data_IF_043269381694
#
_entry.id   IF_043269381694
#
_cell.length_a   1.000
_cell.length_b   1.000
_cell.length_c   1.000
_cell.angle_alpha   90.00
_cell.angle_beta   90.00
_cell.angle_gamma   90.00
#
_symmetry.space_group_name_H-M   'P 1'
#
loop_
_entity.id
_entity.type
_entity.pdbx_description
1 polymer ?
#
# COMPACT_ATOMS: atom_id res chain seq x y z
N UNK A 1 -8.73 62.55 22.19
CA UNK A 1 -8.44 61.50 21.50
C UNK A 1 -8.10 60.21 22.09
N UNK A 2 -8.67 59.10 21.33
CA UNK A 2 -8.76 58.09 22.17
C UNK A 2 -8.20 57.11 21.55
N UNK A 3 -7.37 56.45 21.10
CA UNK A 3 -6.63 55.70 21.13
C UNK A 3 -7.46 53.96 20.61
N UNK A 4 -7.62 53.87 19.73
CA UNK A 4 -8.03 52.50 18.67
C UNK A 4 -7.06 51.16 19.64
N UNK A 5 -7.52 50.14 20.13
CA UNK A 5 -7.15 49.42 20.61
C UNK A 5 -7.51 48.15 19.31
N UNK A 6 -6.67 47.67 18.43
CA UNK A 6 -7.17 46.96 17.91
C UNK A 6 -6.97 45.30 18.13
N UNK A 7 -8.15 44.82 18.26
CA UNK A 7 -8.82 43.58 18.62
C UNK A 7 -7.87 41.86 17.81
N UNK A 8 -6.62 41.63 18.02
CA UNK A 8 -5.92 40.67 17.69
C UNK A 8 -6.62 39.63 17.68
N UNK A 9 -7.62 38.92 16.81
CA UNK A 9 -8.60 37.58 16.74
C UNK A 9 -7.40 36.30 16.39
N UNK A 10 -6.82 36.07 17.53
CA UNK A 10 -5.65 34.85 17.00
C UNK A 10 -6.96 33.65 16.39
N UNK A 11 -6.45 33.29 15.16
CA UNK A 11 -7.06 32.27 14.56
C UNK A 11 -6.42 30.73 15.35
N UNK A 12 -7.16 30.76 16.36
CA UNK A 12 -6.42 29.37 17.04
C UNK A 12 -6.54 28.01 15.55
N UNK A 13 -5.39 27.87 14.73
CA UNK A 13 -4.84 26.79 13.86
C UNK A 13 -5.07 25.54 14.51
N UNK A 14 -5.86 24.80 14.57
CA UNK A 14 -6.27 23.81 15.34
C UNK A 14 -5.60 22.90 14.28
N UNK A 15 -4.25 22.63 15.22
CA UNK A 15 -3.74 21.17 14.91
C UNK A 15 -4.22 19.88 14.75
N UNK A 16 -4.97 19.40 14.31
CA UNK A 16 -5.26 17.65 13.92
C UNK A 16 -3.91 17.41 13.46
N UNK A 17 -3.77 17.18 14.70
CA UNK A 17 -2.66 15.70 14.60
C UNK A 17 -3.17 14.85 14.40
N UNK A 18 -3.37 14.05 13.02
CA UNK A 18 -3.69 13.36 12.64
C UNK A 18 -2.26 12.29 12.99
N UNK A 19 -2.44 11.54 14.02
CA UNK A 19 -1.91 10.46 14.14
C UNK A 19 -1.99 9.46 12.88
N UNK A 20 -0.70 9.77 11.62
CA UNK A 20 -0.92 8.98 10.61
C UNK A 20 -0.15 8.00 11.73
N UNK A 21 -1.16 6.84 11.88
CA UNK A 21 -0.55 5.33 11.77
C UNK A 21 0.26 4.68 10.41
N UNK A 22 1.32 4.98 10.62
CA UNK A 22 2.29 5.20 9.62
C UNK A 22 1.81 3.33 9.80
N UNK A 23 0.82 2.58 9.35
CA UNK A 23 0.71 1.60 8.53
C UNK A 23 1.48 1.18 7.22
N UNK A 24 2.63 1.58 7.88
CA UNK A 24 4.10 1.22 6.58
C UNK A 24 4.55 -0.08 6.33
N UNK A 25 3.56 -0.97 7.02
CA UNK A 25 3.52 -2.70 6.71
C UNK A 25 2.83 -2.89 5.30
N UNK A 26 1.66 -2.05 5.17
CA UNK A 26 0.71 -2.24 4.26
C UNK A 26 1.12 -2.06 2.43
N UNK A 27 1.96 -1.12 2.45
CA UNK A 27 2.09 -0.46 1.01
C UNK A 27 3.30 -1.15 -0.07
N UNK A 28 4.61 -1.91 0.79
CA UNK A 28 5.13 -2.99 0.50
C UNK A 28 4.56 -3.85 -0.50
N UNK A 29 2.72 -3.97 0.12
CA UNK A 29 1.95 -4.59 -0.89
C UNK A 29 1.54 -4.37 -1.94
N UNK A 30 1.68 -3.53 -2.55
CA UNK A 30 1.29 -3.28 -4.38
C UNK A 30 1.47 -4.23 -4.90
N UNK A 31 0.83 -4.94 -4.76
CA UNK A 31 1.30 -6.55 -5.35
C UNK A 31 1.76 -6.95 -5.89
N UNK A 32 2.88 -7.48 -5.98
CA UNK A 32 3.57 -8.38 -7.29
C UNK A 32 2.73 -9.44 -7.83
N UNK A 33 1.27 -9.17 -7.60
CA UNK A 33 0.36 -9.74 -8.46
C UNK A 33 1.34 -10.25 -9.92
N UNK A 34 2.15 -11.70 -9.94
CA UNK A 34 2.39 -11.99 -11.38
C UNK A 34 1.94 -11.03 -12.45
N UNK A 35 2.15 -9.86 -12.92
CA UNK A 35 2.91 -9.35 -13.93
C UNK A 35 3.46 -9.94 -14.92
N UNK A 36 2.56 -10.98 -15.64
CA UNK A 36 3.12 -11.97 -16.72
C UNK A 36 2.77 -10.83 -17.93
N UNK A 37 3.57 -9.53 -18.02
CA UNK A 37 4.39 -8.70 -19.18
C UNK A 37 5.66 -8.88 -18.87
N UNK A 38 6.44 -9.82 -19.74
CA UNK A 38 7.31 -10.04 -19.52
C UNK A 38 8.15 -10.18 -18.84
N UNK A 39 8.68 -11.36 -18.20
CA UNK A 39 9.48 -11.94 -17.61
C UNK A 39 10.50 -10.62 -16.73
N UNK A 40 9.88 -10.58 -15.38
CA UNK A 40 9.84 -9.51 -14.27
C UNK A 40 11.45 -10.45 -13.72
N UNK A 41 12.90 -9.79 -13.52
CA UNK A 41 13.89 -10.22 -13.11
C UNK A 41 13.53 -11.87 -12.28
N UNK A 42 14.68 -12.31 -13.05
CA UNK A 42 15.27 -13.38 -13.01
C UNK A 42 16.78 -13.62 -13.19
N UNK A 43 16.99 -13.38 -11.99
CA UNK A 43 19.06 -13.25 -11.56
C UNK A 43 18.89 -15.01 -11.04
N UNK A 44 19.83 -15.80 -11.89
CA UNK A 44 20.24 -17.41 -11.84
C UNK A 44 18.85 -18.05 -11.89
N UNK A 45 18.04 -17.79 -12.33
CA UNK A 45 16.35 -18.36 -12.75
C UNK A 45 15.23 -18.24 -11.61
N UNK A 46 15.42 -17.55 -10.31
CA UNK A 46 14.75 -17.96 -9.35
C UNK A 46 13.43 -16.26 -9.52
N UNK A 47 12.63 -16.02 -9.33
CA UNK A 47 12.23 -14.89 -9.02
C UNK A 47 12.35 -13.95 -7.95
N UNK A 48 12.71 -12.94 -8.17
CA UNK A 48 12.41 -11.71 -6.77
C UNK A 48 11.58 -12.05 -5.70
N UNK A 49 10.48 -12.32 -6.15
CA UNK A 49 9.65 -12.50 -4.96
C UNK A 49 9.43 -13.79 -3.83
N UNK A 50 10.70 -14.42 -4.17
CA UNK A 50 11.00 -16.03 -3.67
C UNK A 50 12.14 -15.57 -2.89
N UNK A 51 12.92 -14.85 -3.20
CA UNK A 51 14.51 -14.80 -2.60
C UNK A 51 14.37 -14.19 -1.28
N UNK A 52 15.41 -14.58 -0.45
CA UNK A 52 15.29 -14.76 0.89
C UNK A 52 16.18 -12.73 1.09
N UNK A 53 16.11 -11.93 1.92
CA UNK A 53 16.45 -10.67 1.96
C UNK A 53 18.63 -11.02 1.55
N UNK A 54 18.88 -11.66 2.00
CA UNK A 54 20.61 -11.85 1.76
C UNK A 54 20.48 -11.91 -0.01
N UNK A 55 19.80 -13.05 -0.80
CA UNK A 55 19.60 -13.26 -2.15
C UNK A 55 19.26 -11.96 -2.66
N UNK A 56 18.09 -11.55 -2.23
CA UNK A 56 17.16 -10.10 -2.84
C UNK A 56 18.31 -8.90 -2.77
N UNK A 57 19.04 -8.71 -1.41
CA UNK A 57 20.41 -7.80 -1.63
C UNK A 57 21.48 -8.13 -2.88
N UNK A 58 21.71 -9.47 -3.03
CA UNK A 58 22.53 -9.96 -4.18
C UNK A 58 22.29 -9.59 -4.89
N UNK A 59 21.36 -9.98 -5.47
CA UNK A 59 20.59 -9.87 -6.54
C UNK A 59 20.28 -8.25 -7.10
N UNK A 60 20.16 -7.43 -5.98
CA UNK A 60 20.00 -6.30 -6.42
C UNK A 60 21.31 -5.83 -7.19
N UNK A 61 22.36 -5.54 -5.74
CA UNK A 61 23.96 -5.11 -6.33
C UNK A 61 23.78 -5.94 -7.71
N UNK A 62 23.70 -7.04 -8.24
CA UNK A 62 24.35 -7.45 -9.66
C UNK A 62 23.07 -6.46 -10.78
N UNK A 63 21.68 -6.48 -10.54
CA UNK A 63 20.86 -5.42 -11.34
C UNK A 63 21.30 -4.06 -11.54
N UNK A 64 21.97 -3.91 -10.72
CA UNK A 64 22.89 -2.43 -10.11
C UNK A 64 24.02 -1.91 -11.25
N UNK A 65 24.75 -3.57 -11.12
CA UNK A 65 26.09 -3.05 -11.89
C UNK A 65 25.71 -3.76 -13.77
N UNK A 66 24.38 -4.50 -14.15
CA UNK A 66 23.84 -4.25 -15.42
C UNK A 66 23.18 -3.55 -15.82
N UNK A 67 22.98 -2.16 -14.84
CA UNK A 67 22.17 -1.30 -15.30
C UNK A 67 23.07 -0.03 -15.53
N UNK A 68 24.01 -0.03 -14.71
CA UNK A 68 25.29 1.38 -15.07
C UNK A 68 25.57 0.97 -16.34
N UNK A 69 25.76 -0.39 -16.93
CA UNK A 69 26.39 -0.68 -18.47
C UNK A 69 25.32 -0.27 -19.45
N UNK A 70 23.94 -0.28 -18.88
CA UNK A 70 22.91 -0.30 -19.77
C UNK A 70 21.73 0.75 -19.16
N UNK A 71 21.82 1.74 -19.13
CA UNK A 71 21.00 2.81 -17.59
C UNK A 71 19.23 2.98 -19.22
N UNK A 72 19.48 2.54 -20.35
CA UNK A 72 18.44 2.87 -21.10
C UNK A 72 17.53 1.86 -21.73
N UNK A 73 18.20 0.44 -21.41
CA UNK A 73 17.59 -0.98 -21.40
C UNK A 73 16.47 -1.11 -20.36
N UNK A 74 15.51 -0.89 -21.47
CA UNK A 74 13.86 -1.04 -20.34
C UNK A 74 13.60 -2.18 -19.73
N UNK A 75 14.23 -3.38 -20.11
CA UNK A 75 13.85 -4.61 -19.02
C UNK A 75 15.32 -4.52 -17.67
N UNK A 76 16.20 -4.14 -18.18
CA UNK A 76 17.12 -3.98 -17.17
C UNK A 76 16.48 -3.14 -15.96
N UNK A 77 16.29 -1.62 -16.16
CA UNK A 77 16.00 -0.43 -15.89
C UNK A 77 14.80 -0.77 -14.65
N UNK A 78 13.91 -1.71 -15.50
CA UNK A 78 12.26 -2.05 -14.85
C UNK A 78 12.81 -3.11 -13.12
N UNK A 79 13.98 -4.01 -13.88
CA UNK A 79 13.99 -4.61 -13.19
C UNK A 79 15.11 -4.38 -11.88
N UNK A 80 15.82 -3.64 -12.32
CA UNK A 80 17.01 -2.92 -10.60
C UNK A 80 16.06 -2.28 -10.02
N UNK A 81 14.55 -1.18 -10.70
CA UNK A 81 13.88 -0.50 -9.83
C UNK A 81 12.85 -1.31 -8.85
N UNK A 82 12.39 -2.54 -9.67
CA UNK A 82 11.59 -3.43 -8.64
C UNK A 82 12.47 -3.92 -7.61
N UNK A 83 13.79 -4.41 -7.79
CA UNK A 83 14.57 -5.39 -6.75
C UNK A 83 15.15 -3.71 -5.68
N UNK A 84 15.61 -2.86 -6.40
CA UNK A 84 15.33 -1.90 -4.97
C UNK A 84 14.39 -1.67 -4.56
N UNK A 85 13.35 -1.68 -4.78
CA UNK A 85 11.72 -1.33 -4.49
C UNK A 85 11.60 -2.75 -2.73
N UNK A 86 11.81 -3.38 -3.34
CA UNK A 86 12.06 -5.00 -2.22
C UNK A 86 13.21 -5.08 -1.40
N UNK A 87 13.92 -4.36 -1.91
CA UNK A 87 15.43 -4.40 -0.86
C UNK A 87 15.26 -3.27 0.23
N UNK A 88 14.53 -2.29 -0.04
CA UNK A 88 14.06 -1.15 1.01
C UNK A 88 14.17 0.41 0.20
N UNK A 89 14.93 0.18 -0.82
CA UNK A 89 15.19 1.48 -1.08
C UNK A 89 14.55 2.26 -2.32
N UNK A 90 13.48 2.84 -2.27
CA UNK A 90 12.25 3.49 -2.54
C UNK A 90 12.62 4.60 -3.09
N UNK A 91 13.61 5.37 -2.70
CA UNK A 91 13.94 6.39 -3.58
C UNK A 91 15.09 6.69 -4.86
N UNK A 92 15.73 5.70 -4.43
CA UNK A 92 16.46 4.95 -6.03
C UNK A 92 15.75 4.12 -6.76
N UNK A 93 14.63 3.55 -6.58
CA UNK A 93 13.68 3.12 -7.66
C UNK A 93 13.26 4.09 -7.97
N UNK A 94 12.34 5.36 -7.91
CA UNK A 94 12.07 5.84 -8.03
C UNK A 94 12.95 7.00 -8.84
N UNK A 95 14.16 7.08 -8.56
CA UNK A 95 15.05 7.50 -9.84
C UNK A 95 15.52 6.91 -10.66
N UNK A 96 15.50 5.56 -10.57
CA UNK A 96 15.64 5.15 -11.98
C UNK A 96 14.41 4.85 -12.95
N UNK A 97 13.02 4.89 -12.12
CA UNK A 97 11.85 5.08 -12.61
C UNK A 97 11.32 5.97 -13.73
N UNK A 98 11.72 7.42 -12.95
CA UNK A 98 11.91 8.79 -13.76
C UNK A 98 12.81 8.60 -14.97
N UNK A 99 13.92 8.64 -14.71
CA UNK A 99 14.63 8.21 -15.80
C UNK A 99 14.17 7.47 -17.14
N UNK A 100 13.77 6.43 -16.65
CA UNK A 100 13.24 5.84 -17.98
C UNK A 100 12.16 6.66 -18.30
N UNK A 101 11.27 7.04 -17.73
CA UNK A 101 9.55 7.38 -18.22
C UNK A 101 10.32 8.42 -19.08
N UNK A 102 11.30 9.34 -18.86
CA UNK A 102 11.68 10.68 -19.50
C UNK A 102 12.07 10.10 -20.89
N UNK A 103 12.92 8.70 -20.54
CA UNK A 103 13.29 8.45 -22.37
C UNK A 103 12.17 7.59 -22.89
N UNK A 104 10.99 6.94 -22.32
CA UNK A 104 9.97 6.27 -22.71
C UNK A 104 8.32 7.05 -22.51
N UNK A 105 8.44 8.08 -22.44
CA UNK A 105 7.37 9.00 -21.82
C UNK A 105 5.66 8.49 -22.56
N UNK A 106 5.24 7.54 -23.57
CA UNK A 106 4.55 7.10 -24.07
C UNK A 106 4.06 5.46 -23.86
N UNK A 107 5.37 5.21 -23.16
CA UNK A 107 5.70 3.39 -23.12
C UNK A 107 4.50 3.53 -21.77
N UNK A 108 3.58 2.36 -22.62
CA UNK A 108 2.76 2.04 -20.94
C UNK A 108 3.04 1.11 -19.95
N UNK A 109 4.08 0.36 -19.60
CA UNK A 109 4.46 -0.10 -19.05
C UNK A 109 5.62 -0.05 -18.53
N UNK A 110 6.17 1.28 -18.70
CA UNK A 110 6.98 2.09 -18.09
C UNK A 110 6.38 2.80 -16.97
N UNK A 111 5.33 3.58 -17.65
CA UNK A 111 4.44 4.72 -16.78
C UNK A 111 4.07 3.73 -15.79
N UNK A 112 3.40 2.90 -16.26
CA UNK A 112 2.66 1.91 -15.09
C UNK A 112 3.99 1.46 -13.68
N UNK A 113 4.85 1.73 -14.01
CA UNK A 113 6.42 1.12 -13.62
C UNK A 113 6.75 2.33 -11.98
N UNK A 114 6.27 3.51 -13.23
CA UNK A 114 7.11 4.91 -12.54
C UNK A 114 5.59 5.25 -11.80
N UNK A 115 4.70 5.11 -12.13
CA UNK A 115 3.48 5.52 -10.94
C UNK A 115 3.81 4.57 -9.73
N UNK A 116 3.71 3.09 -9.49
CA UNK A 116 3.80 2.56 -8.72
C UNK A 116 5.33 2.68 -7.95
N UNK A 117 6.34 2.88 -8.60
CA UNK A 117 7.45 3.63 -7.85
C UNK A 117 6.90 5.21 -7.32
N UNK A 118 6.46 6.11 -7.85
CA UNK A 118 5.47 7.13 -7.35
C UNK A 118 4.93 6.92 -6.06
N UNK A 119 3.94 5.82 -6.04
CA UNK A 119 2.79 6.24 -5.16
C UNK A 119 3.80 5.06 -3.79
N UNK A 120 4.87 4.01 -3.88
CA UNK A 120 5.59 3.88 -3.02
C UNK A 120 6.16 5.02 -2.40
N UNK A 121 6.74 6.38 -3.36
CA UNK A 121 7.28 7.43 -2.33
C UNK A 121 6.52 8.09 -1.89
N UNK A 122 5.53 8.14 -1.68
CA UNK A 122 4.08 8.79 -1.44
C UNK A 122 3.90 10.30 -2.15
N UNK A 123 4.11 10.08 -3.30
CA UNK A 123 3.80 10.88 -4.55
C UNK A 123 2.59 10.66 -5.09
N UNK A 124 1.24 10.86 -4.32
CA UNK A 124 0.15 10.21 -4.77
C UNK A 124 -0.39 10.68 -6.37
N UNK A 125 -0.61 12.06 -6.09
CA UNK A 125 -0.95 12.74 -7.02
C UNK A 125 0.02 12.80 -8.20
N UNK A 126 1.02 12.90 -8.38
CA UNK A 126 2.43 12.32 -9.54
C UNK A 126 1.92 10.80 -9.73
N UNK A 127 2.34 9.70 -9.06
CA UNK A 127 1.44 8.36 -9.53
C UNK A 127 0.08 7.99 -10.16
N UNK A 128 -0.84 9.14 -9.57
CA UNK A 128 -1.95 8.91 -10.40
C UNK A 128 -2.15 9.43 -11.94
N UNK A 129 -1.45 10.58 -12.18
CA UNK A 129 -1.23 11.03 -13.43
C UNK A 129 -0.51 10.11 -14.44
N UNK A 130 0.87 9.32 -13.72
CA UNK A 130 1.16 8.39 -14.47
C UNK A 130 0.70 7.13 -14.92
N UNK A 131 -0.35 6.57 -13.62
CA UNK A 131 -0.58 4.82 -13.70
C UNK A 131 -2.39 5.81 -14.85
N UNK A 132 -3.23 6.94 -14.41
CA UNK A 132 -3.88 6.92 -15.90
C UNK A 132 -3.12 7.47 -17.61
N UNK A 133 -1.63 7.73 -17.54
CA UNK A 133 -1.29 7.88 -18.82
C UNK A 133 -1.19 6.46 -19.45
N UNK A 134 -0.95 5.53 -18.43
CA UNK A 134 -0.43 4.50 -18.93
C UNK A 134 -1.81 3.85 -19.29
N UNK A 135 -3.20 3.78 -18.90
CA UNK A 135 -4.60 3.59 -19.27
C UNK A 135 -5.30 3.64 -20.53
N UNK A 136 -5.50 2.86 -21.18
CA UNK A 136 -5.97 3.22 -22.78
C UNK A 136 -7.43 2.67 -22.68
N UNK A 137 -8.37 3.37 -23.51
CA UNK A 137 -9.74 3.27 -23.41
C UNK A 137 -9.98 1.68 -24.11
N UNK A 138 -9.03 1.44 -25.12
CA UNK A 138 -9.31 0.50 -25.90
C UNK A 138 -8.57 -1.02 -25.30
N UNK A 139 -7.80 -0.85 -24.47
CA UNK A 139 -7.16 -1.75 -23.68
C UNK A 139 -7.28 -2.05 -22.42
N UNK A 140 -8.67 -2.02 -21.54
CA UNK A 140 -8.61 -1.79 -20.19
C UNK A 140 -7.68 -2.90 -19.02
N UNK A 141 -6.66 -2.37 -18.62
CA UNK A 141 -6.20 -3.23 -17.69
C UNK A 141 -7.08 -3.15 -16.39
N UNK A 142 -7.21 -4.89 -15.90
CA UNK A 142 -7.93 -4.12 -14.51
C UNK A 142 -6.90 -4.00 -13.19
N UNK A 143 -5.34 -4.53 -13.70
CA UNK A 143 -4.23 -4.25 -12.52
C UNK A 143 -4.10 -2.40 -12.59
N UNK A 144 -3.80 -1.63 -13.68
CA UNK A 144 -4.33 -0.37 -13.77
C UNK A 144 -5.08 0.62 -13.21
N UNK A 145 -6.27 -0.40 -13.32
CA UNK A 145 -7.53 0.23 -12.41
C UNK A 145 -7.46 0.54 -11.08
N UNK A 146 -6.89 -1.25 -11.07
CA UNK A 146 -6.97 -1.69 -9.56
C UNK A 146 -5.62 -0.63 -8.55
N UNK A 147 -4.67 0.06 -9.18
CA UNK A 147 -3.40 0.41 -8.90
C UNK A 147 -3.97 2.06 -8.67
N UNK A 148 -4.82 2.60 -9.64
CA UNK A 148 -5.62 3.72 -9.47
C UNK A 148 -6.43 4.04 -8.47
N UNK A 149 -7.45 3.00 -7.96
CA UNK A 149 -8.16 2.66 -7.04
C UNK A 149 -7.05 3.24 -5.74
N UNK A 150 -6.02 2.15 -5.45
CA UNK A 150 -5.26 2.57 -4.31
C UNK A 150 -4.75 3.60 -4.25
N UNK A 151 -4.28 4.49 -5.13
CA UNK A 151 -3.74 5.89 -4.89
C UNK A 151 -4.75 6.69 -4.80
N UNK A 152 -6.25 6.55 -5.17
CA UNK A 152 -7.49 7.32 -4.50
C UNK A 152 -7.33 6.79 -3.15
N UNK A 153 -7.85 5.82 -2.50
CA UNK A 153 -7.40 5.72 -1.23
C UNK A 153 -6.32 6.10 -0.41
N UNK A 154 -5.39 6.75 -0.77
CA UNK A 154 -4.73 7.33 -0.10
C UNK A 154 -4.81 8.87 -0.31
N UNK A 155 -5.33 9.37 -1.37
CA UNK A 155 -5.81 10.53 -1.33
C UNK A 155 -7.01 10.72 -0.71
N UNK A 156 -7.77 9.91 0.08
CA UNK A 156 -9.05 9.67 0.61
C UNK A 156 -10.37 10.29 -0.35
N UNK A 157 -9.69 9.94 -1.37
CA UNK A 157 -10.67 9.87 -2.34
C UNK A 157 -11.77 8.17 -2.49
N UNK A 158 -11.78 7.85 -1.03
CA UNK A 158 -12.40 6.46 -0.92
C UNK A 158 -13.75 6.14 -1.56
N UNK A 159 -14.45 7.37 -1.84
CA UNK A 159 -15.88 6.94 -2.53
C UNK A 159 -15.25 5.96 -4.23
N UNK A 160 -14.21 7.40 -4.42
CA UNK A 160 -14.21 6.80 -6.00
C UNK A 160 -12.81 5.39 -6.35
N UNK A 161 -12.30 5.51 -5.21
CA UNK A 161 -11.12 4.32 -5.12
C UNK A 161 -12.18 2.75 -5.30
N UNK A 162 -13.27 2.98 -4.88
CA UNK A 162 -14.37 1.56 -4.15
C UNK A 162 -14.91 1.31 -5.77
N UNK A 163 -15.37 2.14 -6.62
CA UNK A 163 -15.43 2.08 -7.86
C UNK A 163 -14.94 1.85 -8.71
N UNK A 164 -13.64 2.00 -8.60
CA UNK A 164 -12.61 0.99 -9.29
C UNK A 164 -12.25 -0.39 -9.46
N UNK A 165 -12.22 -0.47 -7.66
CA UNK A 165 -12.57 -1.92 -7.43
C UNK A 165 -13.07 -2.66 -8.00
N UNK A 166 -14.44 -2.13 -7.78
CA UNK A 166 -15.48 -2.85 -8.88
C UNK A 166 -15.30 -3.01 -10.07
N UNK A 167 -15.06 -1.99 -10.82
CA UNK A 167 -15.05 -2.19 -12.19
C UNK A 167 -13.50 -3.17 -12.60
N UNK A 168 -12.53 -2.94 -11.65
CA UNK A 168 -11.36 -4.05 -12.04
C UNK A 168 -11.58 -5.13 -11.58
N UNK A 169 -12.40 -5.78 -10.73
CA UNK A 169 -13.58 -6.51 -10.24
C UNK A 169 -14.11 -7.42 -11.58
N UNK A 170 -14.64 -6.19 -12.47
CA UNK A 170 -15.68 -6.59 -13.70
C UNK A 170 -14.54 -7.14 -14.70
N UNK A 171 -13.48 -6.69 -14.57
CA UNK A 171 -12.37 -6.96 -15.94
C UNK A 171 -12.03 -8.18 -15.43
N UNK A 172 -11.82 -8.61 -14.39
CA UNK A 172 -11.30 -9.66 -13.37
C UNK A 172 -11.81 -9.94 -12.23
N UNK A 173 -12.92 -10.94 -12.76
CA UNK A 173 -13.77 -11.72 -11.29
C UNK A 173 -12.84 -12.03 -10.07
N UNK A 174 -13.20 -12.65 -9.07
CA UNK A 174 -13.06 -13.17 -8.03
C UNK A 174 -11.06 -12.73 -7.93
N UNK A 175 -10.86 -11.99 -8.40
CA UNK A 175 -9.29 -11.78 -8.26
C UNK A 175 -8.86 -11.05 -6.92
N UNK A 176 -8.41 -12.05 -6.31
CA UNK A 176 -7.52 -11.96 -5.08
C UNK A 176 -7.09 -11.18 -4.25
N UNK A 177 -6.08 -10.04 -4.81
CA UNK A 177 -5.59 -9.12 -5.27
C UNK A 177 -6.44 -7.75 -5.04
N UNK A 178 -7.16 -7.66 -5.71
CA UNK A 178 -8.70 -6.52 -5.95
C UNK A 178 -9.50 -6.71 -4.67
N UNK A 179 -9.87 -8.20 -4.42
CA UNK A 179 -10.74 -8.06 -3.80
C UNK A 179 -10.37 -7.48 -1.98
N UNK A 180 -8.94 -8.34 -1.90
CA UNK A 180 -8.07 -7.97 -0.77
C UNK A 180 -7.99 -5.99 -0.38
N UNK A 181 -8.01 -5.12 -1.87
CA UNK A 181 -7.07 -3.97 -1.36
C UNK A 181 -8.36 -3.29 -0.92
N UNK A 182 -9.76 -3.58 -2.19
CA UNK A 182 -11.44 -3.20 -1.85
C UNK A 182 -11.93 -3.81 -0.28
N UNK A 183 -11.50 -4.54 0.24
CA UNK A 183 -11.62 -4.85 1.97
C UNK A 183 -10.39 -3.86 2.65
N UNK A 184 -9.35 -3.29 2.07
CA UNK A 184 -8.53 -2.75 2.72
C UNK A 184 -9.09 -0.89 2.82
N UNK A 185 -9.76 -0.79 1.81
CA UNK A 185 -10.61 0.58 1.84
C UNK A 185 -11.40 0.55 2.66
N UNK A 186 -12.26 -0.32 3.11
CA UNK A 186 -13.36 -0.49 3.83
C UNK A 186 -12.78 -0.42 5.37
N UNK A 187 -11.34 -1.03 5.35
CA UNK A 187 -10.78 -1.02 6.68
C UNK A 187 -10.35 0.53 6.80
N UNK A 188 -9.61 1.28 6.11
CA UNK A 188 -9.06 3.06 6.33
C UNK A 188 -10.52 3.31 6.63
N UNK A 189 -12.16 3.44 6.00
CA UNK A 189 -13.33 3.76 7.08
C UNK A 189 -14.01 3.00 8.31
N UNK A 190 -13.31 2.15 8.60
CA UNK A 190 -13.72 1.66 10.32
C UNK A 190 -15.00 0.43 9.68
N UNK A 191 -15.39 0.58 8.64
CA UNK A 191 -15.93 -0.74 8.46
C UNK A 191 -15.17 -2.02 8.45
N UNK A 192 -15.18 -2.91 9.20
CA UNK A 192 -14.44 -3.79 9.15
C UNK A 192 -14.62 -5.04 9.65
N UNK A 193 -16.43 -5.25 9.31
CA UNK A 193 -17.03 -6.00 9.03
C UNK A 193 -17.32 -6.17 7.49
N UNK A 194 -17.46 -5.30 6.88
CA UNK A 194 -17.79 -5.23 5.59
C UNK A 194 -16.12 -5.90 4.45
N UNK A 195 -14.56 -5.39 5.17
CA UNK A 195 -13.53 -5.01 5.44
C UNK A 195 -13.32 -6.98 4.82
N UNK A 196 -13.71 -7.54 6.47
CA UNK A 196 -13.77 -8.84 6.35
C UNK A 196 -14.35 -9.83 5.54
N UNK A 197 -15.46 -9.76 4.89
CA UNK A 197 -16.30 -10.23 3.67
C UNK A 197 -15.57 -10.23 2.59
N UNK A 198 -14.72 -9.04 2.21
CA UNK A 198 -14.38 -9.43 0.73
C UNK A 198 -13.18 -10.21 1.34
N UNK A 199 -12.09 -9.64 2.30
CA UNK A 199 -10.67 -10.92 2.40
C UNK A 199 -11.02 -12.26 2.91
N UNK A 200 -12.52 -12.49 3.34
CA UNK A 200 -12.59 -14.13 3.22
C UNK A 200 -12.83 -14.06 1.63
N UNK A 201 -13.68 -13.50 0.93
CA UNK A 201 -13.89 -13.89 -0.47
C UNK A 201 -12.78 -14.34 -1.05
N UNK A 202 -11.17 -12.98 -0.52
CA UNK A 202 -10.05 -13.04 -1.59
C UNK A 202 -9.38 -14.54 -1.04
N UNK A 203 -9.46 -14.59 0.47
CA UNK A 203 -8.84 -15.62 0.72
C UNK A 203 -9.09 -17.28 0.38
N UNK A 204 -10.55 -17.24 -0.02
CA UNK A 204 -10.46 -18.32 -0.71
C UNK A 204 -10.28 -19.07 -2.06
N UNK A 205 -9.99 -17.56 -3.23
CA UNK A 205 -8.91 -18.23 -3.94
C UNK A 205 -8.32 -19.06 -4.01
N UNK A 206 -7.47 -19.68 -5.35
CA UNK A 206 -7.01 -20.72 -5.26
C UNK A 206 -5.61 -20.33 -5.25
N UNK A 207 -5.28 -18.64 -6.18
CA UNK A 207 -4.14 -18.01 -6.46
C UNK A 207 -4.09 -16.76 -5.07
N UNK A 208 -4.91 -16.61 -4.24
CA UNK A 208 -4.21 -16.18 -2.86
C UNK A 208 -3.41 -16.26 -2.11
N UNK A 209 -2.78 -15.29 -2.39
CA UNK A 209 -0.99 -14.82 -1.88
C UNK A 209 -1.21 -14.88 -0.44
N UNK A 210 0.07 -14.99 0.57
CA UNK A 210 -0.01 -14.87 1.93
C UNK A 210 -0.46 -13.48 2.72
N UNK A 211 -0.05 -12.74 1.34
CA UNK A 211 -0.59 -11.12 1.83
C UNK A 211 -2.13 -11.13 2.15
N UNK A 212 -2.93 -11.82 1.07
CA UNK A 212 -4.47 -11.98 1.44
C UNK A 212 -4.85 -12.58 2.74
N UNK A 213 -4.16 -13.11 2.62
CA UNK A 213 -4.73 -13.91 4.43
C UNK A 213 -3.95 -13.29 6.00
N UNK A 214 -2.50 -12.44 5.37
CA UNK A 214 -2.35 -11.74 6.41
C UNK A 214 -3.03 -10.47 6.45
N UNK A 215 -3.76 -10.02 5.64
CA UNK A 215 -4.94 -8.52 5.46
C UNK A 215 -5.81 -9.57 6.10
N UNK A 216 -6.59 -10.77 6.07
CA UNK A 216 -7.35 -11.46 6.67
C UNK A 216 -7.38 -11.06 8.20
N UNK A 217 -6.50 -11.91 8.38
CA UNK A 217 -5.75 -11.87 9.89
C UNK A 217 -6.11 -10.48 10.71
N UNK A 218 -4.81 -9.62 9.85
CA UNK A 218 -5.34 -8.05 10.62
C UNK A 218 -6.61 -7.64 10.69
N UNK A 219 -7.89 -7.56 9.84
CA UNK A 219 -8.91 -7.04 10.05
C UNK A 219 -9.90 -8.10 11.25
N UNK A 220 -9.53 -9.46 11.17
CA UNK A 220 -10.60 -10.10 12.12
C UNK A 220 -9.54 -9.58 13.58
N UNK A 221 -8.37 -9.61 13.59
CA UNK A 221 -7.66 -9.21 15.00
C UNK A 221 -8.28 -7.67 14.92
N UNK A 222 -8.30 -6.11 14.53
CA UNK A 222 -8.65 -5.28 14.52
C UNK A 222 -10.24 -5.42 15.60
N UNK A 223 -10.84 -6.49 14.94
CA UNK A 223 -12.38 -6.61 15.79
C UNK A 223 -11.82 -7.22 17.25
N UNK A 224 -11.06 -7.63 17.32
CA UNK A 224 -11.03 -8.26 18.94
C UNK A 224 -11.14 -9.28 19.20
N UNK A 225 -10.85 -9.92 17.45
CA UNK A 225 -11.05 -12.02 17.74
C UNK A 225 -9.53 -12.40 17.33
N UNK A 226 -8.67 -12.04 18.44
CA UNK A 226 -7.36 -12.17 18.41
C UNK A 226 -6.64 -13.67 18.51
N UNK A 227 -7.09 -14.67 18.33
CA UNK A 227 -7.33 -16.16 18.42
C UNK A 227 -7.84 -16.47 16.98
N UNK A 228 -8.66 -16.00 16.60
CA UNK A 228 -8.72 -16.20 15.22
C UNK A 228 -8.16 -15.79 14.48
N UNK A 229 -7.29 -14.55 14.51
CA UNK A 229 -6.61 -13.54 13.82
C UNK A 229 -5.16 -15.00 13.86
N UNK A 230 -4.93 -15.33 15.06
CA UNK A 230 -3.63 -16.09 15.30
C UNK A 230 -4.05 -17.32 14.56
N UNK A 231 -4.62 -17.96 14.78
CA UNK A 231 -4.91 -19.03 13.13
C UNK A 231 -4.88 -18.95 12.10
N UNK A 232 -5.34 -17.82 11.95
CA UNK A 232 -5.11 -17.36 10.42
C UNK A 232 -3.93 -17.52 9.68
N UNK A 233 -3.40 -16.42 10.17
CA UNK A 233 -1.74 -15.66 10.34
C UNK A 233 -0.56 -17.12 10.54
N UNK A 234 -0.69 -17.96 11.47
CA UNK A 234 -0.41 -19.56 11.49
C UNK A 234 -0.29 -19.92 10.44
N UNK A 235 -0.90 -20.48 9.49
CA UNK A 235 -1.33 -20.78 8.04
C UNK A 235 -0.12 -20.63 7.73
N UNK A 236 0.76 -19.15 7.35
CA UNK A 236 1.77 -18.67 6.78
C UNK A 236 2.71 -17.92 7.51
N UNK A 237 2.69 -17.95 8.68
CA UNK A 237 3.70 -17.68 9.79
C UNK A 237 4.14 -18.72 10.51
N UNK A 238 5.92 -19.03 10.91
CA UNK A 238 5.66 -19.72 11.83
C UNK A 238 5.05 -19.32 13.52
N UNK A 239 4.69 -19.73 14.19
CA UNK A 239 3.84 -20.07 15.43
C UNK A 239 3.64 -18.66 16.26
N UNK A 240 5.39 -18.53 16.45
CA UNK A 240 6.40 -17.35 17.34
C UNK A 240 6.06 -16.25 16.65
N UNK A 241 6.05 -15.89 15.48
CA UNK A 241 5.81 -14.98 14.31
C UNK A 241 4.69 -14.18 14.25
N UNK A 242 3.54 -15.25 14.08
CA UNK A 242 1.74 -15.10 14.20
C UNK A 242 1.23 -14.46 15.83
N UNK A 243 1.81 -14.89 16.61
CA UNK A 243 1.39 -14.84 17.89
C UNK A 243 2.31 -13.15 18.47
N UNK A 244 3.19 -12.89 18.29
CA UNK A 244 4.27 -11.58 18.21
C UNK A 244 3.59 -10.58 17.40
N UNK A 245 2.93 -10.79 16.31
CA UNK A 245 2.35 -9.81 15.35
C UNK A 245 0.79 -9.94 16.35
N UNK A 246 -0.04 -10.90 16.59
CA UNK A 246 -1.24 -10.43 16.96
C UNK A 246 -1.08 -9.46 18.66
N UNK A 247 0.21 -9.98 19.57
CA UNK A 247 0.28 -9.27 20.61
C UNK A 247 0.79 -8.10 19.96
N UNK A 248 1.23 -7.40 19.04
CA UNK A 248 1.59 -6.37 19.03
C UNK A 248 0.36 -5.53 18.53
N UNK A 249 -0.54 -6.20 17.78
CA UNK A 249 -1.97 -5.34 17.43
C UNK A 249 -2.72 -5.62 18.39
N UNK A 250 -3.02 -6.38 19.24
CA UNK A 250 -3.16 -5.94 20.78
C UNK A 250 -2.82 -4.87 21.57
N UNK A 251 -1.57 -4.84 21.72
CA UNK A 251 -0.91 -3.60 22.48
C UNK A 251 -1.34 -2.41 21.69
N UNK A 252 -1.31 -2.01 20.51
CA UNK A 252 -1.51 -1.16 19.67
C UNK A 252 -3.03 -0.55 20.18
N UNK A 253 -3.96 -1.57 19.85
CA UNK A 253 -5.62 -1.61 20.15
C UNK A 253 -5.70 -0.75 21.66
N UNK A 254 -5.11 -1.79 22.70
CA UNK A 254 -4.84 -0.66 23.99
C UNK A 254 -4.83 -0.01 24.45
N UNK A 255 -3.61 0.50 23.74
CA UNK A 255 -3.10 2.05 23.49
C UNK A 255 -4.32 3.18 23.00
N UNK A 256 -4.63 2.47 21.97
CA UNK A 256 -5.50 3.93 21.32
C UNK A 256 -7.04 4.07 21.68
N UNK A 257 -7.33 2.63 22.55
CA UNK A 257 -8.63 2.82 23.75
C UNK A 257 -8.06 3.81 25.22
N UNK A 258 -7.07 3.41 25.12
CA UNK A 258 -6.78 4.72 26.62
C UNK A 258 -6.56 6.22 26.42
N UNK A 259 -5.71 6.39 25.39
CA UNK A 259 -5.80 7.58 24.75
C UNK A 259 -7.35 7.77 24.19
N UNK A 260 -7.91 7.23 23.87
CA UNK A 260 -9.31 7.51 23.32
C UNK A 260 -10.34 7.93 24.94
N UNK A 261 -10.10 6.81 25.94
CA UNK A 261 -10.68 7.55 26.95
C UNK A 261 -10.13 8.59 28.20
N UNK A 262 -8.65 9.12 27.95
CA UNK A 262 -8.63 9.84 28.12
C UNK A 262 -9.12 11.40 27.70
N UNK A 263 -9.13 11.35 26.51
CA UNK A 263 -9.17 12.55 25.66
C UNK A 263 -11.04 12.73 26.10
N UNK A 264 -11.83 11.60 26.37
CA UNK A 264 -13.29 12.29 26.65
C UNK A 264 -13.07 12.39 28.09
N UNK A 265 -12.41 12.22 29.38
CA UNK A 265 -12.43 12.82 30.26
C UNK A 265 -11.82 14.09 30.36
N UNK A 266 -10.82 14.53 29.33
CA UNK A 266 -10.83 16.14 29.09
C UNK A 266 -11.73 16.85 28.66
N UNK A 267 -12.44 16.07 28.04
CA UNK A 267 -13.46 16.91 27.29
C UNK A 267 -14.61 17.58 28.13
N UNK A 268 -15.11 16.51 29.24
CA UNK A 268 -15.79 16.24 30.16
C UNK A 268 -15.25 16.95 31.91
N UNK A 269 -14.20 17.83 31.43
CA UNK A 269 -13.94 18.53 32.51
C UNK A 269 -14.73 19.94 32.05
N UNK A 270 -14.84 20.43 33.26
CA UNK A 270 -15.64 21.86 33.20
C UNK A 270 -14.35 22.61 32.65
N UNK A 271 -15.00 23.92 32.02
CA UNK A 271 -13.32 24.68 32.27
C UNK A 271 -13.82 25.46 33.56
N UNK A 272 -12.49 25.60 34.06
CA UNK A 272 -12.69 25.99 35.35
C UNK A 272 -11.80 27.19 34.84
N UNK A 273 -12.94 28.59 35.39
CA UNK A 273 -12.82 30.18 34.89
C UNK A 273 -11.41 30.39 36.10
#
# INVERSE_FOLDING_TARGET
MPTNRTMNTGRRRFVTTALMLTLAAGIAGCGTSKLTTGSIGRTNGKPLETMSAGELHNATGALGQSYARNPNDRRIATNFAAALQMDGDADQSLAVMRKLAIAYPKDRDVLAAYGKALAANGQFEAALDAVRRAQTPEYPDWKLVSAEAAILDQLGQKNDARQLYRKALELKPNEPSVLSNLGMSYVLEGDLRTAETYMRSASQQPNADSRVRQNLALVVGLQGRFDEAEKIASQELSPEQAQANVAYLRQMLAQQNAWSQLKDQDKAKPATN
#
